data_IF_557230914163
#
_entry.id   IF_557230914163
#
_cell.length_a   1.000
_cell.length_b   1.000
_cell.length_c   1.000
_cell.angle_alpha   90.00
_cell.angle_beta   90.00
_cell.angle_gamma   90.00
#
_symmetry.space_group_name_H-M   'P 1'
#
loop_
_entity.id
_entity.type
_entity.pdbx_description
1 polymer ?
#
# COMPACT_ATOMS: atom_id res chain seq x y z
N UNK A 1 169.83 -18.11 -77.15
CA UNK A 1 170.87 -18.28 -76.70
C UNK A 1 171.92 -19.57 -77.14
N UNK A 2 172.29 -20.00 -78.12
CA UNK A 2 173.13 -20.70 -78.47
C UNK A 2 173.28 -20.40 -80.23
N UNK A 3 174.12 -20.24 -80.57
CA UNK A 3 175.36 -19.92 -81.68
C UNK A 3 176.39 -20.67 -81.77
N UNK A 4 176.89 -21.51 -82.80
CA UNK A 4 177.87 -22.48 -82.66
C UNK A 4 178.77 -21.73 -83.81
N UNK A 5 180.34 -21.59 -83.42
CA UNK A 5 181.18 -21.60 -84.01
C UNK A 5 181.63 -22.40 -84.79
N UNK A 6 181.81 -22.52 -86.00
CA UNK A 6 181.95 -23.62 -86.86
C UNK A 6 183.83 -22.93 -87.64
N UNK A 7 184.53 -24.27 -87.86
CA UNK A 7 185.91 -24.16 -87.94
C UNK A 7 186.01 -23.82 -89.22
N UNK A 8 187.60 -23.19 -90.02
CA UNK A 8 188.15 -23.45 -90.76
C UNK A 8 189.94 -23.28 -90.43
N UNK A 9 190.91 -24.45 -90.82
CA UNK A 9 191.60 -24.98 -90.55
C UNK A 9 192.31 -24.55 -92.05
N UNK A 10 193.70 -23.15 -91.69
CA UNK A 10 194.95 -24.14 -92.47
C UNK A 10 195.09 -24.04 -93.82
N UNK A 11 195.70 -23.15 -94.69
CA UNK A 11 196.63 -23.67 -95.11
C UNK A 11 197.99 -22.49 -95.71
N UNK A 12 198.97 -21.71 -95.53
CA UNK A 12 200.25 -22.42 -96.13
C UNK A 12 200.07 -21.97 -97.25
N UNK A 13 200.99 -20.96 -97.73
CA UNK A 13 201.02 -19.80 -98.43
C UNK A 13 202.81 -19.26 -98.57
N UNK A 14 203.97 -20.79 -99.04
CA UNK A 14 204.84 -20.23 -99.23
C UNK A 14 205.27 -19.23 -100.02
N UNK A 15 206.19 -17.94 -99.21
CA UNK A 15 206.79 -16.55 -100.25
C UNK A 15 207.90 -16.88 -101.23
N UNK A 16 207.72 -17.58 -102.55
CA UNK A 16 209.07 -18.04 -102.99
C UNK A 16 209.24 -16.27 -103.86
N UNK A 17 209.95 -16.11 -103.36
CA UNK A 17 211.17 -14.75 -103.87
C UNK A 17 211.19 -14.44 -105.75
N UNK A 18 209.99 -13.82 -106.00
CA UNK A 18 210.04 -13.81 -107.72
C UNK A 18 210.72 -12.50 -107.79
N UNK A 19 212.26 -13.25 -108.19
CA UNK A 19 213.19 -11.79 -108.51
C UNK A 19 214.12 -12.02 -109.84
N UNK A 20 214.21 -13.76 -110.23
CA UNK A 20 214.93 -14.15 -110.97
C UNK A 20 214.53 -14.72 -112.49
N UNK A 21 213.43 -14.86 -112.23
CA UNK A 21 212.84 -16.03 -113.30
C UNK A 21 212.11 -15.31 -115.27
N UNK A 22 212.85 -14.36 -115.05
CA UNK A 22 212.16 -13.18 -116.45
C UNK A 22 212.44 -13.74 -117.63
N UNK A 23 213.89 -14.74 -117.95
CA UNK A 23 214.30 -14.72 -119.01
C UNK A 23 214.07 -16.32 -119.59
N UNK A 24 213.04 -17.25 -119.77
CA UNK A 24 212.61 -18.13 -120.83
C UNK A 24 211.56 -18.08 -120.85
N UNK A 25 211.46 -19.18 -122.22
CA UNK A 25 209.84 -18.87 -123.04
C UNK A 25 208.71 -19.51 -122.51
N UNK A 26 208.74 -20.62 -121.71
CA UNK A 26 208.05 -21.50 -120.95
C UNK A 26 206.91 -20.37 -120.06
N UNK A 27 207.84 -19.28 -119.49
CA UNK A 27 207.62 -18.59 -118.17
C UNK A 27 205.99 -17.92 -118.57
N UNK A 28 205.57 -17.97 -119.89
CA UNK A 28 204.63 -17.01 -120.71
C UNK A 28 203.14 -18.30 -120.68
N UNK A 29 203.14 -19.15 -120.67
CA UNK A 29 202.51 -19.99 -121.28
C UNK A 29 201.81 -20.29 -120.03
N UNK A 30 202.44 -20.80 -118.59
CA UNK A 30 202.03 -20.96 -117.39
C UNK A 30 201.21 -19.54 -116.75
N UNK A 31 201.87 -18.51 -117.02
CA UNK A 31 200.90 -17.38 -116.65
C UNK A 31 199.42 -17.09 -117.29
N UNK A 32 199.41 -17.29 -118.58
CA UNK A 32 198.01 -17.55 -119.12
C UNK A 32 197.16 -18.67 -118.37
N UNK A 33 197.77 -19.81 -118.23
CA UNK A 33 197.21 -21.05 -117.52
C UNK A 33 196.85 -20.71 -116.11
N UNK A 34 197.27 -19.67 -115.61
CA UNK A 34 196.86 -19.38 -114.15
C UNK A 34 196.05 -18.37 -113.96
N UNK A 35 196.36 -17.11 -114.95
CA UNK A 35 194.92 -16.47 -115.36
C UNK A 35 193.72 -16.88 -115.86
N UNK A 36 193.59 -18.21 -116.56
CA UNK A 36 192.39 -18.72 -117.03
C UNK A 36 191.85 -19.15 -115.55
N UNK A 37 192.40 -20.17 -115.25
CA UNK A 37 192.17 -20.74 -113.95
C UNK A 37 191.40 -19.72 -112.91
N UNK A 38 192.33 -18.97 -112.56
CA UNK A 38 191.64 -17.53 -111.64
C UNK A 38 190.82 -17.24 -112.19
N UNK A 39 190.12 -16.74 -113.83
CA UNK A 39 188.91 -16.64 -114.20
C UNK A 39 188.10 -17.54 -114.01
N UNK A 40 187.60 -18.61 -114.02
CA UNK A 40 186.97 -19.81 -113.72
C UNK A 40 186.92 -19.95 -112.58
N UNK A 41 187.88 -20.10 -111.22
CA UNK A 41 187.87 -19.56 -110.30
C UNK A 41 186.73 -18.11 -109.68
N UNK A 42 187.07 -17.46 -110.22
CA UNK A 42 185.90 -16.17 -110.09
C UNK A 42 184.92 -16.33 -110.78
N UNK A 43 184.58 -17.01 -111.69
CA UNK A 43 183.50 -17.06 -112.19
C UNK A 43 182.41 -18.64 -111.10
N UNK A 44 182.91 -19.35 -110.91
CA UNK A 44 182.67 -20.12 -109.72
C UNK A 44 182.47 -19.41 -108.12
N UNK A 45 183.20 -18.26 -107.92
CA UNK A 45 182.40 -17.62 -107.27
C UNK A 45 181.31 -16.68 -106.95
N UNK A 46 181.17 -16.33 -108.28
CA UNK A 46 180.18 -15.18 -108.55
C UNK A 46 178.90 -16.35 -108.83
N UNK A 47 179.49 -17.24 -109.39
CA UNK A 47 177.86 -18.21 -109.29
C UNK A 47 177.44 -18.58 -108.22
N UNK A 48 178.88 -19.32 -107.00
CA UNK A 48 178.41 -19.35 -105.62
C UNK A 48 177.67 -17.95 -105.04
N UNK A 49 178.34 -17.08 -105.47
CA UNK A 49 177.68 -15.72 -104.76
C UNK A 49 176.01 -15.44 -105.24
N UNK A 50 176.13 -15.36 -106.17
CA UNK A 50 174.70 -15.49 -107.34
C UNK A 50 173.62 -16.71 -106.56
N UNK A 51 174.37 -17.93 -106.54
CA UNK A 51 173.34 -19.05 -105.57
C UNK A 51 173.09 -19.00 -104.19
N UNK A 52 173.94 -18.56 -103.35
CA UNK A 52 173.84 -17.54 -101.95
C UNK A 52 173.21 -16.40 -101.87
N UNK A 53 172.96 -15.66 -102.84
CA UNK A 53 172.11 -14.59 -102.93
C UNK A 53 170.97 -15.02 -102.92
N UNK A 54 170.56 -15.97 -104.58
CA UNK A 54 169.26 -16.33 -104.14
C UNK A 54 168.90 -17.18 -103.41
N UNK A 55 169.79 -18.18 -102.15
CA UNK A 55 168.98 -18.92 -101.30
C UNK A 55 168.94 -17.93 -100.34
N UNK A 56 170.01 -16.76 -99.83
CA UNK A 56 169.23 -16.06 -99.11
C UNK A 56 168.21 -15.10 -99.04
N UNK A 57 167.49 -14.74 -100.86
CA UNK A 57 166.67 -14.20 -101.57
C UNK A 57 165.33 -14.83 -101.22
N UNK A 58 165.54 -16.46 -101.40
CA UNK A 58 164.88 -16.97 -101.01
C UNK A 58 164.17 -17.42 -99.53
N UNK A 59 165.42 -17.69 -98.29
CA UNK A 59 165.35 -17.62 -96.92
C UNK A 59 164.78 -16.52 -96.17
N UNK A 60 164.98 -15.08 -96.71
CA UNK A 60 163.75 -13.97 -96.42
C UNK A 60 162.66 -13.65 -96.94
N UNK A 61 162.38 -14.54 -98.09
CA UNK A 61 160.76 -14.29 -98.79
C UNK A 61 160.35 -15.53 -97.95
N UNK A 62 160.73 -16.75 -97.47
CA UNK A 62 160.19 -17.74 -96.75
C UNK A 62 160.46 -17.47 -95.17
N UNK A 63 160.81 -16.29 -94.61
CA UNK A 63 160.89 -16.00 -93.35
C UNK A 63 159.77 -14.84 -93.14
N UNK A 64 159.27 -14.32 -94.41
CA UNK A 64 158.55 -13.23 -94.77
C UNK A 64 157.55 -13.79 -94.80
N UNK A 65 157.49 -14.69 -95.44
CA UNK A 65 156.06 -15.71 -95.71
C UNK A 65 155.43 -16.04 -94.24
N UNK A 66 156.27 -17.04 -93.46
CA UNK A 66 155.96 -17.39 -91.95
C UNK A 66 155.80 -16.15 -90.95
N UNK A 67 156.21 -14.75 -91.08
CA UNK A 67 155.61 -13.75 -90.52
C UNK A 67 154.83 -13.61 -91.08
N UNK A 68 153.98 -13.09 -91.98
CA UNK A 68 153.04 -13.04 -92.85
C UNK A 68 152.12 -13.67 -92.28
N UNK A 69 152.12 -15.49 -92.15
CA UNK A 69 151.28 -16.46 -91.95
C UNK A 69 151.04 -16.33 -90.77
N UNK A 70 152.33 -16.35 -89.60
CA UNK A 70 152.21 -16.13 -88.03
C UNK A 70 151.37 -14.53 -87.62
N UNK A 71 151.65 -13.47 -88.69
CA UNK A 71 150.95 -12.17 -88.19
C UNK A 71 149.14 -13.01 -88.61
N UNK A 72 148.56 -13.85 -89.47
CA UNK A 72 147.40 -14.43 -89.79
C UNK A 72 146.94 -15.11 -88.68
N UNK A 73 147.59 -16.07 -88.56
CA UNK A 73 147.14 -16.85 -87.09
C UNK A 73 147.05 -15.92 -85.65
N UNK A 74 147.86 -14.70 -85.30
CA UNK A 74 147.78 -13.93 -84.63
C UNK A 74 146.44 -12.87 -84.63
N UNK A 75 146.16 -12.64 -85.70
CA UNK A 75 144.65 -12.17 -86.09
C UNK A 75 143.40 -12.72 -85.96
N UNK A 76 143.74 -14.13 -86.27
CA UNK A 76 142.44 -15.15 -86.17
C UNK A 76 142.79 -15.33 -84.71
N UNK A 77 143.29 -15.41 -83.88
CA UNK A 77 143.64 -15.92 -82.46
C UNK A 77 142.93 -14.59 -81.67
N UNK A 78 142.76 -13.53 -81.96
CA UNK A 78 142.48 -11.95 -81.37
C UNK A 78 141.04 -12.56 -82.00
N UNK A 79 140.67 -12.47 -82.82
CA UNK A 79 139.45 -12.43 -83.79
C UNK A 79 138.55 -13.86 -82.97
N UNK A 80 139.11 -14.88 -82.58
CA UNK A 80 138.40 -15.86 -81.51
C UNK A 80 138.50 -15.79 -80.04
N UNK A 81 139.10 -14.98 -79.71
CA UNK A 81 139.09 -14.48 -78.17
C UNK A 81 137.87 -13.58 -78.16
N UNK A 82 137.98 -12.11 -78.99
CA UNK A 82 136.90 -11.49 -79.17
C UNK A 82 135.49 -12.08 -79.38
N UNK A 83 135.24 -12.89 -80.09
CA UNK A 83 133.84 -13.99 -80.02
C UNK A 83 133.66 -14.58 -79.25
N UNK A 84 134.73 -15.35 -77.97
CA UNK A 84 134.39 -16.18 -77.25
C UNK A 84 134.19 -15.28 -76.22
N UNK A 85 135.12 -14.00 -75.78
CA UNK A 85 134.33 -12.81 -75.30
C UNK A 85 132.99 -12.62 -75.28
N UNK A 86 132.38 -12.17 -76.75
CA UNK A 86 130.96 -12.06 -76.84
C UNK A 86 130.36 -12.82 -76.83
N UNK A 87 130.76 -14.14 -77.03
CA UNK A 87 129.85 -15.31 -76.76
C UNK A 87 129.51 -15.27 -75.04
N UNK A 88 130.54 -15.14 -74.30
CA UNK A 88 130.13 -15.29 -72.67
C UNK A 88 129.46 -14.03 -72.33
N UNK A 89 129.69 -12.89 -72.65
CA UNK A 89 128.62 -11.78 -72.70
C UNK A 89 128.05 -12.11 -73.01
N UNK A 90 126.97 -12.48 -74.01
CA UNK A 90 125.87 -12.85 -74.22
C UNK A 90 124.90 -14.18 -73.21
N UNK A 91 126.24 -15.22 -73.00
CA UNK A 91 125.66 -16.13 -72.13
C UNK A 91 125.47 -15.69 -70.82
N UNK A 92 126.16 -14.62 -70.40
CA UNK A 92 126.09 -13.94 -69.05
C UNK A 92 124.91 -13.15 -69.19
N UNK A 93 124.76 -12.61 -69.86
CA UNK A 93 123.11 -11.79 -70.27
C UNK A 93 121.86 -12.37 -70.03
N UNK A 94 122.11 -13.76 -70.94
CA UNK A 94 120.69 -14.61 -70.99
C UNK A 94 121.01 -15.40 -69.75
N UNK A 95 121.91 -15.43 -68.72
CA UNK A 95 121.33 -16.02 -67.55
C UNK A 95 120.70 -14.85 -66.82
N UNK A 96 121.41 -13.50 -66.70
CA UNK A 96 121.15 -12.63 -65.84
C UNK A 96 119.31 -12.23 -66.21
N UNK A 97 118.92 -12.63 -67.46
CA UNK A 97 117.99 -12.29 -67.88
C UNK A 97 117.20 -13.28 -67.52
N UNK A 98 117.03 -15.01 -67.53
CA UNK A 98 117.09 -16.21 -66.53
C UNK A 98 116.69 -15.69 -65.39
N UNK A 99 117.35 -15.08 -64.87
CA UNK A 99 117.18 -14.90 -63.08
C UNK A 99 116.22 -13.99 -62.77
N UNK A 100 116.25 -12.64 -63.77
CA UNK A 100 115.35 -12.06 -63.51
C UNK A 100 113.76 -12.68 -63.92
N UNK A 101 113.92 -13.51 -64.66
CA UNK A 101 112.26 -13.88 -65.23
C UNK A 101 112.05 -15.15 -64.02
N UNK A 102 113.06 -15.71 -63.51
CA UNK A 102 112.77 -16.59 -62.07
C UNK A 102 111.95 -15.74 -61.34
N UNK A 103 112.57 -14.59 -60.55
CA UNK A 103 112.15 -14.02 -59.38
C UNK A 103 110.58 -13.31 -59.99
N UNK A 104 110.52 -12.79 -61.42
CA UNK A 104 109.21 -12.21 -61.80
C UNK A 104 108.40 -13.47 -61.83
N UNK A 105 108.65 -14.80 -61.66
CA UNK A 105 107.98 -15.83 -61.76
C UNK A 105 107.65 -16.34 -60.14
N UNK A 106 108.37 -15.96 -59.12
CA UNK A 106 108.23 -16.42 -57.87
C UNK A 106 107.38 -15.40 -57.46
N UNK A 107 107.29 -13.92 -57.88
CA UNK A 107 106.76 -13.13 -57.15
C UNK A 107 105.62 -13.03 -58.20
N UNK A 108 105.07 -13.84 -59.16
CA UNK A 108 103.85 -14.14 -59.36
C UNK A 108 102.58 -15.62 -58.97
N UNK A 109 103.82 -16.26 -58.09
CA UNK A 109 103.43 -17.30 -57.45
C UNK A 109 103.11 -16.78 -56.23
N UNK A 110 103.67 -16.22 -55.46
CA UNK A 110 103.56 -15.44 -53.88
C UNK A 110 101.89 -14.67 -54.23
N UNK A 111 101.67 -13.54 -55.21
CA UNK A 111 100.44 -13.01 -55.81
C UNK A 111 99.74 -14.08 -55.98
N UNK A 112 99.34 -15.35 -56.90
CA UNK A 112 98.77 -16.78 -56.85
C UNK A 112 98.74 -16.99 -55.84
N UNK A 113 98.98 -17.30 -54.84
CA UNK A 113 98.73 -17.55 -53.35
C UNK A 113 98.16 -17.44 -52.31
N UNK A 114 98.72 -15.73 -52.40
CA UNK A 114 97.62 -14.61 -51.46
C UNK A 114 96.45 -14.31 -52.38
N UNK A 115 96.14 -14.04 -53.71
CA UNK A 115 94.56 -14.27 -54.64
C UNK A 115 93.64 -15.53 -54.09
N UNK A 116 94.26 -16.88 -53.98
CA UNK A 116 93.73 -17.79 -53.51
C UNK A 116 93.32 -17.98 -52.44
N UNK A 117 94.40 -17.13 -51.66
CA UNK A 117 93.51 -17.15 -49.61
C UNK A 117 92.81 -16.15 -49.54
N UNK A 118 92.46 -15.01 -50.47
CA UNK A 118 91.68 -14.07 -50.43
C UNK A 118 90.07 -14.56 -51.04
N UNK A 119 90.59 -15.52 -51.97
CA UNK A 119 89.48 -16.00 -52.52
C UNK A 119 88.63 -17.09 -51.72
N UNK A 120 89.32 -17.66 -50.67
CA UNK A 120 89.06 -18.53 -49.87
C UNK A 120 88.24 -17.83 -48.88
N UNK A 121 88.69 -16.81 -47.70
CA UNK A 121 88.40 -15.85 -47.06
C UNK A 121 86.77 -15.53 -47.50
N UNK A 122 86.75 -14.98 -48.59
CA UNK A 122 85.26 -14.15 -49.49
C UNK A 122 84.44 -15.18 -49.61
N UNK A 123 84.71 -16.68 -50.03
CA UNK A 123 83.96 -17.99 -50.14
C UNK A 123 83.40 -18.30 -48.48
N UNK A 124 84.46 -18.33 -47.42
CA UNK A 124 83.75 -18.61 -46.22
C UNK A 124 82.65 -17.15 -45.94
N UNK A 125 83.10 -15.89 -45.72
CA UNK A 125 82.11 -15.15 -45.68
C UNK A 125 80.89 -14.62 -46.23
N UNK A 126 80.94 -15.33 -47.30
CA UNK A 126 79.53 -15.22 -48.34
C UNK A 126 78.78 -16.88 -47.79
N UNK A 127 79.61 -17.99 -47.61
CA UNK A 127 78.65 -19.10 -46.84
C UNK A 127 78.17 -18.59 -45.59
N UNK A 128 78.75 -17.72 -44.71
CA UNK A 128 78.65 -17.28 -43.62
C UNK A 128 77.26 -16.35 -43.32
N UNK A 129 77.43 -15.41 -44.22
CA UNK A 129 76.80 -14.26 -44.80
C UNK A 129 75.40 -15.07 -45.00
N UNK A 130 74.97 -16.28 -46.49
CA UNK A 130 74.11 -16.94 -46.50
C UNK A 130 73.42 -17.72 -45.50
N UNK A 131 74.15 -18.57 -44.53
CA UNK A 131 73.65 -18.30 -43.03
C UNK A 131 73.18 -17.88 -42.51
N UNK A 132 73.26 -16.32 -41.87
CA UNK A 132 72.51 -15.61 -41.52
C UNK A 132 71.24 -14.91 -41.85
N UNK A 133 71.15 -15.30 -43.60
CA UNK A 133 70.62 -14.60 -44.37
C UNK A 133 69.30 -15.61 -44.09
N UNK A 134 69.53 -16.42 -44.04
CA UNK A 134 68.34 -17.98 -44.04
C UNK A 134 67.68 -17.68 -42.64
N UNK A 135 68.85 -18.09 -41.87
CA UNK A 135 67.94 -17.62 -40.28
C UNK A 135 67.23 -16.41 -40.00
N UNK A 136 67.29 -14.84 -40.77
CA UNK A 136 66.53 -14.06 -40.69
C UNK A 136 65.62 -14.41 -41.46
N UNK A 137 65.38 -14.81 -42.69
CA UNK A 137 64.12 -15.43 -43.26
C UNK A 137 63.49 -16.25 -42.77
N UNK A 138 63.44 -17.27 -42.38
CA UNK A 138 62.84 -18.20 -41.47
C UNK A 138 62.10 -17.40 -39.84
N UNK A 139 62.83 -16.26 -39.26
CA UNK A 139 62.44 -15.55 -38.41
C UNK A 139 61.68 -15.02 -39.02
N UNK A 140 61.20 -13.50 -39.87
CA UNK A 140 60.55 -13.24 -40.83
C UNK A 140 59.03 -13.68 -41.27
N UNK A 141 59.46 -14.82 -41.70
CA UNK A 141 58.33 -16.06 -41.86
C UNK A 141 57.08 -16.71 -40.66
N UNK A 142 57.68 -16.56 -39.51
CA UNK A 142 57.83 -16.93 -38.26
C UNK A 142 57.00 -15.34 -37.86
N UNK A 143 57.62 -14.20 -38.11
CA UNK A 143 57.01 -12.93 -37.18
C UNK A 143 55.46 -13.14 -38.19
N UNK A 144 55.94 -12.90 -39.34
CA UNK A 144 54.43 -12.65 -40.23
C UNK A 144 53.48 -13.40 -39.84
N UNK A 145 53.64 -15.36 -39.76
CA UNK A 145 52.34 -15.83 -38.89
C UNK A 145 52.03 -15.47 -38.03
N UNK A 146 53.04 -15.23 -36.98
CA UNK A 146 51.96 -15.02 -35.53
C UNK A 146 51.90 -13.55 -35.35
N UNK A 147 52.02 -12.50 -36.64
CA UNK A 147 51.28 -11.10 -36.94
C UNK A 147 49.41 -11.34 -37.60
N UNK A 148 49.56 -12.54 -38.26
CA UNK A 148 48.30 -12.83 -38.92
C UNK A 148 47.33 -13.80 -37.67
N UNK A 149 47.93 -14.89 -37.09
CA UNK A 149 47.36 -15.12 -35.86
C UNK A 149 46.67 -14.55 -35.10
N UNK A 150 47.44 -13.40 -34.52
CA UNK A 150 47.33 -12.62 -33.57
C UNK A 150 46.12 -11.05 -34.31
N UNK A 151 45.95 -10.93 -35.65
CA UNK A 151 44.71 -10.07 -36.50
C UNK A 151 43.72 -10.89 -36.56
N UNK A 152 44.10 -12.52 -36.60
CA UNK A 152 42.89 -13.37 -36.67
C UNK A 152 41.82 -13.53 -35.40
N UNK A 153 42.56 -13.38 -34.38
CA UNK A 153 42.35 -13.47 -33.01
C UNK A 153 42.05 -12.17 -32.55
N UNK A 154 42.65 -11.08 -33.26
CA UNK A 154 41.70 -9.28 -32.98
C UNK A 154 40.40 -9.25 -33.53
N UNK A 155 40.38 -9.86 -34.92
CA UNK A 155 39.11 -9.73 -35.52
C UNK A 155 37.92 -10.61 -34.68
N UNK A 156 38.17 -12.14 -34.27
CA UNK A 156 37.36 -12.68 -33.80
C UNK A 156 36.98 -12.21 -32.65
N UNK A 157 37.65 -11.36 -31.66
CA UNK A 157 37.57 -10.93 -30.32
C UNK A 157 36.75 -9.68 -30.80
N UNK A 158 36.35 -9.19 -31.66
CA UNK A 158 36.26 -7.39 -32.00
C UNK A 158 34.34 -8.06 -32.47
N UNK A 159 34.38 -9.33 -33.23
CA UNK A 159 32.96 -9.73 -33.70
C UNK A 159 32.31 -10.23 -32.48
N UNK A 160 33.02 -11.01 -31.78
CA UNK A 160 32.20 -11.40 -30.52
C UNK A 160 31.90 -10.22 -29.44
N UNK A 161 32.92 -9.18 -29.46
CA UNK A 161 32.50 -8.22 -28.58
C UNK A 161 31.33 -7.32 -29.22
N UNK A 162 30.88 -7.36 -30.65
CA UNK A 162 29.65 -6.95 -31.05
C UNK A 162 28.76 -7.74 -31.03
N UNK A 163 28.38 -8.53 -30.88
CA UNK A 163 27.73 -9.76 -31.15
C UNK A 163 27.21 -9.28 -29.09
N UNK A 164 27.66 -9.64 -28.31
CA UNK A 164 27.64 -9.36 -27.01
C UNK A 164 26.97 -7.93 -26.78
N UNK A 165 27.42 -6.51 -27.11
CA UNK A 165 26.77 -5.53 -27.30
C UNK A 165 25.20 -5.50 -27.85
N UNK A 166 25.44 -5.70 -29.15
CA UNK A 166 24.14 -6.45 -30.01
C UNK A 166 23.23 -6.85 -28.88
N UNK A 167 23.55 -8.20 -28.16
CA UNK A 167 22.34 -8.80 -27.17
C UNK A 167 22.11 -7.42 -25.93
N UNK A 168 22.94 -7.49 -25.26
CA UNK A 168 23.22 -6.44 -24.29
C UNK A 168 22.18 -5.64 -24.80
N UNK A 169 22.32 -4.28 -26.11
CA UNK A 169 20.98 -3.29 -26.35
C UNK A 169 19.71 -3.85 -26.40
N UNK A 170 19.72 -5.25 -26.72
CA UNK A 170 18.48 -5.73 -26.91
C UNK A 170 17.69 -6.22 -25.77
N UNK A 171 18.26 -6.66 -24.92
CA UNK A 171 17.55 -7.08 -23.26
C UNK A 171 17.61 -5.57 -22.88
N UNK A 172 18.24 -4.68 -22.60
CA UNK A 172 18.26 -3.37 -22.06
C UNK A 172 17.30 -2.68 -22.63
N UNK A 173 16.60 -3.00 -24.31
CA UNK A 173 15.31 -2.58 -24.71
C UNK A 173 14.03 -3.47 -24.00
N UNK A 174 14.19 -4.27 -23.96
CA UNK A 174 13.36 -5.42 -23.31
C UNK A 174 13.18 -4.79 -21.72
N UNK A 175 14.43 -4.46 -21.33
CA UNK A 175 14.06 -4.17 -19.62
C UNK A 175 13.59 -2.99 -19.77
N UNK A 176 13.61 -1.87 -20.46
CA UNK A 176 12.82 -0.45 -20.63
C UNK A 176 11.55 -0.62 -20.72
N UNK A 177 11.05 -1.60 -21.79
CA UNK A 177 9.28 -1.80 -21.87
C UNK A 177 8.82 -2.66 -20.87
N UNK A 178 9.09 -3.35 -20.19
CA UNK A 178 8.90 -4.24 -19.14
C UNK A 178 8.72 -2.99 -17.67
N UNK A 179 9.99 -2.24 -17.83
CA UNK A 179 9.23 -1.29 -16.30
C UNK A 179 8.41 0.24 -17.06
N UNK A 180 7.92 0.38 -18.07
CA UNK A 180 7.42 1.15 -18.33
C UNK A 180 6.01 0.48 -18.80
N UNK A 181 6.01 -0.83 -18.79
CA UNK A 181 4.84 -1.55 -18.71
C UNK A 181 4.14 -2.24 -17.27
N UNK A 182 5.61 -2.02 -16.07
CA UNK A 182 4.93 -1.99 -14.71
C UNK A 182 4.96 -0.58 -13.95
N UNK A 183 5.16 0.43 -14.50
CA UNK A 183 4.79 1.66 -13.92
C UNK A 183 3.57 1.63 -14.46
N UNK A 184 3.15 1.32 -15.50
CA UNK A 184 1.40 1.29 -15.97
C UNK A 184 0.44 1.30 -15.38
N UNK A 185 1.09 -0.37 -15.14
CA UNK A 185 0.03 -1.07 -14.28
C UNK A 185 0.27 -0.24 -12.47
N UNK A 186 1.49 0.11 -12.18
CA UNK A 186 1.39 0.95 -10.66
C UNK A 186 0.42 1.90 -10.35
N UNK A 187 0.55 2.36 -11.62
CA UNK A 187 -0.45 3.55 -11.54
C UNK A 187 -2.23 3.52 -11.82
N UNK A 188 -2.22 2.04 -12.74
CA UNK A 188 -3.65 1.60 -12.64
C UNK A 188 -3.83 1.42 -11.18
N UNK A 189 -3.17 0.89 -10.80
CA UNK A 189 -3.23 -0.25 -9.51
C UNK A 189 -3.44 0.92 -8.02
N UNK A 190 -3.01 2.11 -8.15
CA UNK A 190 -3.29 2.99 -7.53
C UNK A 190 -4.51 4.16 -7.13
N UNK A 191 -4.62 3.96 -9.28
CA UNK A 191 -5.85 4.78 -9.09
C UNK A 191 -7.47 3.79 -8.45
N UNK A 192 -6.98 2.61 -8.63
CA UNK A 192 -8.38 1.43 -8.03
C UNK A 192 -8.42 2.02 -6.74
N UNK A 193 -7.12 1.67 -6.02
CA UNK A 193 -6.95 1.80 -4.33
C UNK A 193 -7.50 3.03 -4.13
N UNK A 194 -7.20 4.76 -4.54
CA UNK A 194 -7.85 5.96 -4.43
C UNK A 194 -9.35 5.83 -4.26
N UNK A 195 -10.05 4.96 -5.62
CA UNK A 195 -11.10 4.77 -5.97
C UNK A 195 -11.79 3.69 -4.16
N UNK A 196 -11.21 3.33 -4.42
CA UNK A 196 -11.68 2.27 -3.26
C UNK A 196 -11.68 2.50 -1.70
N UNK A 197 -10.94 3.70 -2.10
CA UNK A 197 -10.89 4.36 -0.46
C UNK A 197 -11.91 5.28 -0.82
N UNK A 198 -12.34 6.09 -1.63
CA UNK A 198 -13.56 7.18 -1.74
C UNK A 198 -14.66 6.87 -1.90
N UNK A 199 -14.94 5.18 -1.86
CA UNK A 199 -16.26 4.52 -2.10
C UNK A 199 -16.43 4.05 -0.08
N UNK A 200 -15.12 3.60 0.17
CA UNK A 200 -14.89 3.14 1.82
C UNK A 200 -16.13 4.69 2.64
N UNK A 201 -14.88 5.73 2.05
CA UNK A 201 -15.57 6.74 2.82
C UNK A 201 -16.86 7.46 2.45
N UNK A 202 -17.77 7.17 1.40
CA UNK A 202 -19.32 7.42 1.30
C UNK A 202 -19.89 6.29 2.18
N UNK A 203 -19.56 5.04 1.86
CA UNK A 203 -19.86 3.99 3.26
C UNK A 203 -20.14 4.21 4.73
N UNK A 204 -18.90 4.56 4.97
CA UNK A 204 -19.03 4.81 5.94
C UNK A 204 -19.39 6.31 6.65
N UNK A 205 -20.09 7.20 5.56
CA UNK A 205 -20.52 8.61 5.71
C UNK A 205 -22.14 8.24 6.03
N UNK A 206 -22.42 7.04 4.99
CA UNK A 206 -24.04 6.48 4.95
C UNK A 206 -23.86 5.49 6.54
N UNK A 207 -23.38 4.77 6.87
CA UNK A 207 -23.33 4.23 8.25
C UNK A 207 -23.74 5.31 9.20
N UNK A 208 -22.84 6.29 9.20
CA UNK A 208 -22.80 7.49 10.21
C UNK A 208 -24.05 8.05 9.77
N UNK A 209 -24.57 8.37 8.58
CA UNK A 209 -25.96 9.20 9.15
C UNK A 209 -27.34 7.88 8.91
N UNK A 210 -27.03 6.72 8.82
CA UNK A 210 -28.40 5.60 9.24
C UNK A 210 -28.02 5.51 11.14
N UNK A 211 -27.23 5.73 11.70
CA UNK A 211 -26.65 5.28 13.08
C UNK A 211 -27.64 6.40 14.01
N UNK A 212 -27.28 7.60 13.12
CA UNK A 212 -27.87 8.65 13.71
C UNK A 212 -29.31 8.80 13.41
N UNK A 213 -29.96 8.24 12.51
CA UNK A 213 -31.32 7.56 12.13
C UNK A 213 -32.27 6.77 12.67
N UNK A 214 -31.19 6.19 13.30
CA UNK A 214 -31.17 5.17 14.46
C UNK A 214 -31.61 5.28 15.72
N UNK A 215 -31.06 6.07 16.26
CA UNK A 215 -30.83 6.64 17.49
C UNK A 215 -32.33 7.95 17.31
N UNK A 216 -32.49 8.83 16.39
CA UNK A 216 -33.46 9.47 16.50
C UNK A 216 -34.65 8.44 16.42
N UNK A 217 -35.33 7.59 15.73
CA UNK A 217 -35.90 6.62 15.92
C UNK A 217 -35.85 6.33 17.21
N UNK A 218 -35.22 5.86 18.19
CA UNK A 218 -35.20 5.19 19.40
C UNK A 218 -35.89 6.26 20.52
N UNK A 219 -35.03 7.62 20.28
CA UNK A 219 -35.46 8.84 20.82
C UNK A 219 -37.11 8.61 21.02
N UNK A 220 -37.66 8.48 19.78
CA UNK A 220 -39.17 8.71 19.46
C UNK A 220 -39.91 7.89 20.18
N UNK A 221 -39.48 6.25 19.76
CA UNK A 221 -39.66 5.04 20.13
C UNK A 221 -39.83 5.24 22.10
N UNK A 222 -38.87 5.86 22.36
CA UNK A 222 -38.98 6.56 24.06
C UNK A 222 -40.06 7.16 24.45
N UNK A 223 -40.55 8.43 24.01
CA UNK A 223 -41.25 9.17 23.88
C UNK A 223 -42.74 8.48 23.65
N UNK A 224 -43.06 7.80 22.61
CA UNK A 224 -43.82 7.54 22.40
C UNK A 224 -44.53 6.33 23.45
N UNK A 225 -43.49 5.58 23.91
CA UNK A 225 -43.77 4.92 25.12
C UNK A 225 -44.10 5.56 26.09
N UNK A 226 -43.46 7.28 26.99
CA UNK A 226 -44.10 7.42 27.90
C UNK A 226 -45.26 7.56 27.66
N UNK A 227 -45.66 8.62 26.23
CA UNK A 227 -46.68 8.78 25.99
C UNK A 227 -48.15 7.48 26.66
N UNK A 228 -47.58 6.47 26.14
CA UNK A 228 -48.83 5.11 25.99
C UNK A 228 -48.91 5.19 27.23
N UNK A 229 -47.89 4.89 28.24
CA UNK A 229 -47.82 5.27 29.75
C UNK A 229 -49.05 6.08 30.46
N UNK A 230 -48.46 7.65 29.85
CA UNK A 230 -49.77 8.52 30.50
C UNK A 230 -51.41 8.18 30.05
N UNK A 231 -51.27 7.79 28.50
CA UNK A 231 -52.68 7.28 28.67
C UNK A 231 -53.13 5.98 29.23
N UNK A 232 -52.18 4.91 28.93
CA UNK A 232 -52.49 4.17 29.90
C UNK A 232 -52.95 4.50 31.53
N UNK A 233 -52.39 5.37 32.22
CA UNK A 233 -52.88 5.81 33.44
C UNK A 233 -53.91 6.81 33.88
N UNK A 234 -54.26 7.55 32.66
CA UNK A 234 -55.42 8.44 32.25
C UNK A 234 -56.44 6.78 32.22
N UNK A 235 -56.34 6.27 31.41
CA UNK A 235 -57.98 5.36 31.19
C UNK A 235 -58.02 4.02 32.63
N UNK A 236 -56.80 4.18 33.55
CA UNK A 236 -56.83 3.16 34.66
C UNK A 236 -57.82 4.48 35.84
N UNK A 237 -57.44 5.43 35.30
CA UNK A 237 -58.54 6.90 36.96
C UNK A 237 -60.04 6.82 36.17
N UNK A 238 -59.56 7.42 34.97
CA UNK A 238 -61.23 7.05 34.34
C UNK A 238 -61.66 5.69 34.87
N UNK A 239 -61.47 4.88 34.84
CA UNK A 239 -62.02 3.35 34.97
C UNK A 239 -62.44 3.63 36.18
N UNK A 240 -61.52 3.88 38.08
CA UNK A 240 -61.84 3.88 38.52
C UNK A 240 -62.79 5.43 39.09
N UNK A 241 -62.89 5.41 38.78
CA UNK A 241 -63.76 6.99 38.20
C UNK A 241 -64.93 6.34 38.11
N UNK A 242 -65.30 6.12 36.76
CA UNK A 242 -66.66 4.98 36.46
C UNK A 242 -67.15 4.02 37.79
N UNK A 243 -66.31 3.14 38.21
CA UNK A 243 -66.53 2.04 39.31
C UNK A 243 -67.05 2.66 40.66
N UNK A 244 -66.56 4.30 40.89
CA UNK A 244 -66.35 4.57 41.90
C UNK A 244 -67.99 5.50 42.40
N UNK A 245 -68.04 6.04 40.78
CA UNK A 245 -69.86 6.43 40.28
C UNK A 245 -70.37 5.72 40.27
N UNK A 246 -70.45 4.23 39.85
CA UNK A 246 -71.44 3.55 39.89
C UNK A 246 -71.69 2.60 41.38
N UNK A 247 -70.67 2.81 42.16
CA UNK A 247 -70.99 2.43 43.69
C UNK A 247 -71.77 3.69 44.09
N UNK A 248 -71.51 4.77 44.03
CA UNK A 248 -71.99 5.82 44.96
C UNK A 248 -73.72 5.57 43.92
N UNK A 249 -73.87 5.93 43.00
CA UNK A 249 -75.53 5.65 42.58
C UNK A 249 -75.81 4.35 42.93
N UNK A 250 -75.40 2.95 43.01
CA UNK A 250 -75.98 2.28 43.49
C UNK A 250 -76.17 2.28 44.85
N UNK A 251 -75.73 3.00 45.54
CA UNK A 251 -75.94 3.45 46.85
C UNK A 251 -76.73 4.28 47.07
N UNK A 252 -77.09 4.98 46.27
CA UNK A 252 -78.42 6.39 46.33
C UNK A 252 -79.79 5.16 45.37
N UNK A 253 -79.15 4.41 45.33
CA UNK A 253 -80.50 3.54 44.21
C UNK A 253 -80.97 2.43 45.69
N UNK A 254 -80.45 2.15 46.08
CA UNK A 254 -80.65 1.07 47.54
C UNK A 254 -81.40 2.00 48.44
N UNK A 255 -80.42 3.34 49.18
CA UNK A 255 -81.27 4.43 49.84
C UNK A 255 -82.67 4.51 49.42
N UNK A 256 -83.13 5.10 48.02
CA UNK A 256 -83.92 5.06 47.67
C UNK A 256 -85.11 4.17 47.46
N UNK A 257 -84.70 2.92 47.17
CA UNK A 257 -85.35 2.22 47.37
C UNK A 257 -86.07 1.83 49.00
N UNK A 258 -85.20 1.66 50.08
CA UNK A 258 -85.50 1.39 51.42
C UNK A 258 -86.48 2.65 51.78
N UNK A 259 -86.13 3.64 51.38
CA UNK A 259 -87.55 5.21 51.78
C UNK A 259 -88.34 4.45 50.94
N UNK A 260 -88.37 3.87 49.50
CA UNK A 260 -89.78 3.88 48.69
C UNK A 260 -90.10 2.37 49.75
N UNK A 261 -89.77 1.70 50.05
CA UNK A 261 -90.51 0.10 51.05
C UNK A 261 -91.15 0.95 51.97
N UNK A 262 -90.25 1.65 52.34
CA UNK A 262 -90.82 2.47 54.13
C UNK A 262 -91.87 3.24 53.95
N UNK A 263 -92.16 4.08 52.75
CA UNK A 263 -92.97 5.13 52.13
C UNK A 263 -94.23 4.08 51.81
N UNK A 264 -94.68 2.77 51.26
CA UNK A 264 -95.47 1.80 50.69
C UNK A 264 -96.03 1.13 52.14
N UNK A 265 -94.96 0.85 53.20
CA UNK A 265 -95.36 0.54 54.41
C UNK A 265 -96.33 1.33 54.94
N UNK A 266 -96.10 2.65 54.97
CA UNK A 266 -96.86 3.68 55.91
C UNK A 266 -98.00 3.76 55.08
N UNK A 267 -98.15 3.89 53.49
CA UNK A 267 -99.32 3.75 52.65
C UNK A 267 -99.88 2.80 52.73
N UNK A 268 -99.45 1.38 53.24
CA UNK A 268 -100.29 0.16 53.39
C UNK A 268 -101.36 0.76 55.17
N UNK A 269 -100.49 1.22 56.22
CA UNK A 269 -100.92 1.68 57.33
C UNK A 269 -102.17 2.72 56.93
N UNK A 270 -101.80 3.83 56.42
CA UNK A 270 -102.75 4.77 56.29
C UNK A 270 -104.47 3.90 55.62
N UNK A 271 -104.12 3.36 54.45
CA UNK A 271 -105.19 2.42 54.20
C UNK A 271 -105.52 1.54 54.92
N UNK A 272 -104.78 0.78 55.52
CA UNK A 272 -105.54 0.05 56.97
C UNK A 272 -106.94 1.22 58.14
N UNK A 273 -105.70 2.07 57.75
CA UNK A 273 -106.74 3.43 59.24
C UNK A 273 -108.14 3.81 57.75
N UNK A 274 -108.05 4.16 56.92
CA UNK A 274 -109.02 4.59 55.97
C UNK A 274 -110.32 3.49 55.96
N UNK A 275 -109.68 2.04 55.60
CA UNK A 275 -110.66 1.31 55.79
C UNK A 275 -111.16 1.23 57.33
N UNK A 276 -110.67 0.99 58.17
CA UNK A 276 -110.90 1.50 59.95
C UNK A 276 -111.83 2.42 59.87
N UNK A 277 -111.98 3.81 59.31
CA UNK A 277 -112.72 4.78 59.62
C UNK A 277 -113.97 4.62 58.52
N UNK A 278 -113.38 4.13 57.71
CA UNK A 278 -114.70 3.64 56.26
C UNK A 278 -115.77 2.94 57.51
N UNK A 279 -115.00 1.82 57.99
CA UNK A 279 -116.57 0.73 59.02
C UNK A 279 -116.68 1.23 60.02
N UNK A 280 -115.98 2.91 60.59
CA UNK A 280 -116.43 3.91 61.97
C UNK A 280 -117.24 4.56 61.01
N UNK A 281 -117.57 4.74 60.08
CA UNK A 281 -118.49 5.84 59.72
C UNK A 281 -119.62 4.78 59.27
N UNK A 282 -119.67 3.87 58.87
CA UNK A 282 -120.88 2.44 58.04
C UNK A 282 -121.37 2.37 59.62
N UNK A 283 -120.52 2.05 60.79
CA UNK A 283 -121.51 1.47 61.96
C UNK A 283 -121.88 2.84 62.84
N UNK A 284 -121.51 3.91 62.49
CA UNK A 284 -122.26 5.92 62.67
C UNK A 284 -123.40 5.52 62.06
N UNK A 285 -123.15 5.23 60.83
CA UNK A 285 -124.33 5.27 60.03
C UNK A 285 -125.56 4.42 60.41
N UNK A 286 -125.37 3.01 60.70
CA UNK A 286 -126.46 2.30 61.38
C UNK A 286 -126.99 2.86 62.72
N UNK A 287 -125.95 3.28 63.76
CA UNK A 287 -126.78 3.72 64.81
C UNK A 287 -127.67 4.68 64.63
N UNK A 288 -127.00 5.76 63.38
CA UNK A 288 -128.08 7.25 63.11
C UNK A 288 -129.75 6.15 62.15
N UNK A 289 -129.42 5.33 61.39
CA UNK A 289 -130.56 4.69 61.55
C UNK A 289 -131.12 3.79 62.84
N UNK A 290 -130.46 3.35 63.45
CA UNK A 290 -131.02 3.13 64.79
C UNK A 290 -132.02 4.36 65.63
N UNK A 291 -131.64 5.10 65.29
CA UNK A 291 -132.00 6.36 66.50
C UNK A 291 -132.91 7.27 65.63
N UNK A 292 -133.20 7.01 64.30
CA UNK A 292 -134.03 7.45 63.64
C UNK A 292 -135.46 6.18 63.82
N UNK A 293 -135.26 5.74 63.81
CA UNK A 293 -136.15 4.20 63.72
C UNK A 293 -137.04 4.53 65.91
N UNK A 294 -135.80 5.11 66.64
CA UNK A 294 -136.44 5.29 68.03
C UNK A 294 -137.46 6.40 67.89
N UNK A 295 -136.67 7.33 67.41
CA UNK A 295 -137.11 8.63 67.03
C UNK A 295 -138.60 8.63 66.10
N UNK A 296 -138.94 8.04 65.59
CA UNK A 296 -140.32 7.48 64.98
C UNK A 296 -141.42 6.63 65.79
N UNK A 297 -140.94 6.05 66.16
CA UNK A 297 -141.74 5.00 67.35
C UNK A 297 -141.86 6.31 68.51
N UNK A 298 -141.16 6.97 69.21
CA UNK A 298 -141.47 8.07 70.04
C UNK A 298 -142.52 8.81 69.81
N UNK A 299 -142.47 9.55 68.43
CA UNK A 299 -143.40 10.40 67.73
C UNK A 299 -144.51 9.42 67.28
N UNK A 300 -144.48 8.53 67.91
CA UNK A 300 -146.31 7.66 67.49
C UNK A 300 -146.69 7.65 68.64
N UNK A 301 -146.21 7.08 69.66
CA UNK A 301 -145.93 6.76 71.19
C UNK A 301 -147.24 8.27 71.45
N UNK A 302 -146.21 9.41 71.03
CA UNK A 302 -147.33 10.81 71.76
C UNK A 302 -148.06 11.17 71.07
N UNK A 303 -148.20 10.67 69.93
CA UNK A 303 -149.79 11.01 69.31
C UNK A 303 -150.92 10.35 69.61
N UNK A 304 -150.56 9.22 70.22
CA UNK A 304 -151.50 8.05 71.25
C UNK A 304 -151.51 8.75 72.24
N UNK A 305 -150.82 9.16 73.28
CA UNK A 305 -151.48 10.27 74.19
C UNK A 305 -151.99 11.13 73.86
N UNK A 306 -151.84 12.05 72.92
CA UNK A 306 -152.40 13.26 72.24
C UNK A 306 -154.01 13.09 72.32
N UNK A 307 -154.38 11.65 71.97
CA UNK A 307 -155.56 11.71 71.30
C UNK A 307 -156.69 11.14 72.31
N UNK A 308 -155.79 10.52 73.47
CA UNK A 308 -156.59 9.92 74.60
C UNK A 308 -156.60 11.27 75.75
N UNK A 309 -156.21 12.29 75.55
CA UNK A 309 -156.15 13.87 76.17
C UNK A 309 -157.70 14.50 75.55
N UNK A 310 -157.50 14.61 74.27
CA UNK A 310 -158.94 15.22 73.61
C UNK A 310 -159.67 14.08 73.92
N UNK A 311 -159.93 13.03 74.09
CA UNK A 311 -161.23 11.90 74.38
C UNK A 311 -161.59 12.81 75.99
N UNK A 312 -160.79 13.05 76.93
CA UNK A 312 -160.44 13.27 78.63
C UNK A 312 -161.97 14.75 78.51
N UNK A 313 -161.15 15.34 77.90
CA UNK A 313 -161.61 16.47 77.73
C UNK A 313 -163.28 16.82 77.33
N UNK A 314 -163.61 15.90 75.83
CA UNK A 314 -165.16 16.11 75.53
C UNK A 314 -165.70 15.27 76.82
N UNK A 315 -165.50 14.50 77.59
CA UNK A 315 -166.03 13.45 78.27
C UNK A 315 -166.09 14.39 79.87
N UNK A 316 -165.52 15.30 79.87
CA UNK A 316 -165.70 16.32 81.59
C UNK A 316 -166.33 17.81 81.08
N UNK A 317 -166.72 18.05 79.54
CA UNK A 317 -167.01 19.05 79.09
C UNK A 317 -168.70 18.83 79.23
N UNK A 318 -168.94 17.44 78.64
CA UNK A 318 -170.21 16.87 78.40
C UNK A 318 -170.92 16.51 80.56
N UNK A 319 -169.97 16.59 81.31
CA UNK A 319 -170.81 16.76 82.69
C UNK A 319 -171.14 17.80 83.32
N UNK A 320 -170.30 18.72 82.74
CA UNK A 320 -170.64 20.32 83.40
C UNK A 320 -171.60 20.77 82.44
N UNK A 321 -171.86 20.54 80.90
CA UNK A 321 -173.74 20.45 80.80
C UNK A 321 -174.43 20.14 81.13
N UNK A 322 -174.66 18.97 82.23
CA UNK A 322 -175.59 18.46 82.60
C UNK A 322 -175.89 19.07 84.03
N UNK A 323 -174.84 19.21 84.33
CA UNK A 323 -174.97 19.93 85.98
C UNK A 323 -175.36 21.77 86.12
N UNK A 324 -175.52 22.62 84.89
CA UNK A 324 -175.88 23.39 84.73
C UNK A 324 -177.73 23.53 84.44
N UNK A 325 -177.75 21.95 83.80
CA UNK A 325 -179.28 22.19 83.63
C UNK A 325 -180.17 22.06 84.66
N UNK A 326 -179.52 21.71 85.65
CA UNK A 326 -180.26 21.28 86.94
C UNK A 326 -180.49 22.54 87.90
N UNK A 327 -179.21 23.17 87.50
CA UNK A 327 -179.68 24.74 88.20
C UNK A 327 -180.76 25.34 87.95
N UNK A 328 -180.43 25.53 86.69
CA UNK A 328 -182.25 26.03 86.27
C UNK A 328 -183.32 25.83 86.66
N UNK A 329 -183.49 24.14 86.80
CA UNK A 329 -184.88 23.99 87.03
C UNK A 329 -184.87 24.30 88.72
N UNK A 330 -184.24 24.62 89.82
CA UNK A 330 -183.60 24.65 91.38
C UNK A 330 -184.25 26.00 91.14
N UNK A 331 -184.15 27.51 90.37
CA UNK A 331 -184.12 28.29 90.01
C UNK A 331 -185.18 28.78 90.25
N UNK A 332 -186.06 28.48 89.58
CA UNK A 332 -187.85 28.35 88.64
C UNK A 332 -188.93 28.37 89.68
N UNK A 333 -188.69 27.04 90.76
CA UNK A 333 -189.26 26.49 91.77
C UNK A 333 -189.34 27.60 92.78
N UNK A 334 -187.85 28.22 93.25
CA UNK A 334 -187.83 29.52 94.16
C UNK A 334 -188.55 30.84 93.98
N UNK A 335 -188.92 30.92 92.69
CA UNK A 335 -189.48 32.09 91.74
C UNK A 335 -191.23 32.04 92.02
N UNK A 336 -191.88 30.76 92.26
CA UNK A 336 -193.16 30.70 92.33
C UNK A 336 -193.78 31.08 94.14
N UNK A 337 -192.55 30.69 95.18
CA UNK A 337 -193.24 30.67 96.46
C UNK A 337 -193.23 32.07 96.98
N UNK A 338 -192.07 33.04 96.50
CA UNK A 338 -191.75 34.22 96.55
C UNK A 338 -193.13 35.30 96.42
N UNK A 339 -194.02 34.81 96.07
CA UNK A 339 -195.13 35.31 95.00
C UNK A 339 -196.31 36.02 96.19
N UNK A 340 -197.00 35.64 97.68
CA UNK A 340 -197.94 36.52 97.94
C UNK A 340 -198.14 35.80 99.72
N UNK A 341 -197.25 36.03 100.14
CA UNK A 341 -197.66 37.28 101.59
C UNK A 341 -197.07 38.12 101.98
N UNK A 342 -197.80 39.10 102.34
CA UNK A 342 -196.85 40.36 103.01
C UNK A 342 -197.07 41.82 102.28
N UNK A 343 -197.51 42.85 102.11
CA UNK A 343 -198.68 43.58 103.04
C UNK A 343 -199.55 44.28 101.54
N UNK A 344 -201.20 44.29 102.17
CA UNK A 344 -201.76 45.79 101.54
C UNK A 344 -200.99 46.78 101.51
N UNK A 345 -201.19 47.40 100.19
CA UNK A 345 -202.03 47.61 99.04
C UNK A 345 -201.33 47.99 98.16
N UNK A 346 -201.40 47.77 96.44
CA UNK A 346 -200.93 48.16 95.35
C UNK A 346 -200.57 49.08 95.11
N UNK A 347 -199.32 49.15 94.15
CA UNK A 347 -198.94 49.54 92.84
C UNK A 347 -197.96 50.69 93.09
N UNK A 348 -196.70 50.92 92.50
CA UNK A 348 -195.91 51.77 91.70
C UNK A 348 -194.74 51.98 91.75
N UNK A 349 -194.02 51.98 90.85
CA UNK A 349 -192.55 52.84 90.76
C UNK A 349 -191.27 51.91 91.53
N UNK A 350 -190.01 51.57 90.48
CA UNK A 350 -189.51 52.55 89.07
C UNK A 350 -188.00 52.09 89.23
N UNK A 351 -187.44 51.27 88.37
CA UNK A 351 -186.07 51.07 87.43
C UNK A 351 -184.87 50.52 88.31
N UNK A 352 -184.31 49.66 88.05
CA UNK A 352 -183.19 50.03 86.59
C UNK A 352 -182.59 48.78 86.61
N UNK A 353 -182.11 48.52 85.40
CA UNK A 353 -180.79 48.24 84.28
C UNK A 353 -179.94 46.89 85.01
N UNK A 354 -180.00 45.75 84.03
CA UNK A 354 -179.09 44.81 82.84
C UNK A 354 -177.78 45.08 82.79
N UNK A 355 -177.53 43.90 82.06
CA UNK A 355 -175.95 43.95 81.57
C UNK A 355 -175.25 43.35 81.69
N UNK A 356 -174.25 41.74 81.55
CA UNK A 356 -173.62 41.08 80.24
C UNK A 356 -172.65 41.60 79.99
N UNK A 357 -171.44 40.81 79.23
CA UNK A 357 -170.78 40.15 78.00
C UNK A 357 -169.14 41.63 78.48
N UNK A 358 -168.06 40.65 78.41
CA UNK A 358 -167.02 40.92 77.73
C UNK A 358 -165.62 41.70 77.78
N UNK A 359 -164.50 41.30 77.45
CA UNK A 359 -163.10 41.89 76.84
C UNK A 359 -162.28 42.94 78.19
N UNK A 360 -161.29 42.50 77.96
CA UNK A 360 -160.12 43.11 77.85
C UNK A 360 -158.76 43.04 78.82
N UNK A 361 -157.69 42.21 77.47
CA UNK A 361 -156.35 42.41 77.06
C UNK A 361 -155.93 43.88 78.26
N UNK A 362 -154.29 43.15 77.82
CA UNK A 362 -153.47 43.40 77.57
C UNK A 362 -152.24 42.29 78.65
N UNK A 363 -151.34 41.62 77.65
CA UNK A 363 -149.75 41.98 77.52
C UNK A 363 -148.69 40.59 78.45
N UNK A 364 -148.11 40.22 77.44
CA UNK A 364 -147.08 40.28 76.59
C UNK A 364 -146.51 39.06 76.49
N UNK A 365 -146.81 38.19 75.38
CA UNK A 365 -146.49 38.29 73.86
C UNK A 365 -144.49 37.64 73.98
N UNK A 366 -144.39 37.20 72.92
CA UNK A 366 -143.24 36.26 72.66
C UNK A 366 -142.38 35.33 73.32
N UNK A 367 -142.19 34.34 72.49
CA UNK A 367 -141.59 33.55 71.36
C UNK A 367 -139.91 33.38 70.84
N UNK A 368 -139.46 32.82 70.62
CA UNK A 368 -138.00 31.81 70.94
C UNK A 368 -136.73 31.95 69.99
N UNK A 369 -136.08 30.68 70.31
CA UNK A 369 -135.01 30.89 69.20
C UNK A 369 -133.80 29.08 69.93
N UNK A 370 -134.03 28.08 68.76
CA UNK A 370 -132.86 27.19 68.40
C UNK A 370 -132.30 28.17 67.36
N UNK A 371 -130.86 27.74 67.41
CA UNK A 371 -130.20 27.41 66.10
C UNK A 371 -128.34 27.22 66.85
N UNK A 372 -127.49 25.69 66.70
CA UNK A 372 -126.85 25.55 66.03
C UNK A 372 -125.37 26.57 66.16
N UNK A 373 -124.16 26.44 65.90
CA UNK A 373 -123.74 25.25 64.92
C UNK A 373 -122.11 24.68 65.52
N UNK A 374 -121.46 23.33 65.12
CA UNK A 374 -120.32 23.18 64.64
C UNK A 374 -119.28 23.64 64.76
N UNK A 375 -117.74 22.79 64.94
CA UNK A 375 -117.44 21.33 64.49
C UNK A 375 -115.78 21.99 64.90
N UNK A 376 -115.42 20.41 64.64
CA UNK A 376 -113.53 20.14 64.07
C UNK A 376 -112.72 19.35 64.92
N UNK A 377 -112.41 18.43 65.09
CA UNK A 377 -111.79 17.38 64.73
C UNK A 377 -110.37 17.80 64.06
N UNK A 378 -109.46 16.98 64.12
CA UNK A 378 -109.00 15.84 64.17
C UNK A 378 -107.34 15.26 64.18
N UNK A 379 -106.43 14.53 64.92
CA UNK A 379 -105.89 13.15 64.33
C UNK A 379 -104.28 13.83 64.27
N UNK A 380 -103.46 13.24 64.34
CA UNK A 380 -102.10 12.98 65.19
C UNK A 380 -100.92 12.24 64.16
N UNK A 381 -99.94 11.40 64.94
CA UNK A 381 -99.15 10.88 64.56
C UNK A 381 -97.51 11.31 64.45
N UNK A 382 -96.06 10.83 64.64
CA UNK A 382 -95.70 9.55 65.03
C UNK A 382 -94.10 9.77 64.41
N UNK A 383 -93.25 9.11 65.02
CA UNK A 383 -92.55 7.96 65.37
C UNK A 383 -90.63 8.02 64.86
N UNK A 384 -89.90 7.66 65.41
CA UNK A 384 -88.52 7.53 65.79
C UNK A 384 -87.45 7.00 64.72
N UNK A 385 -86.13 6.69 65.02
CA UNK A 385 -85.12 5.75 65.26
C UNK A 385 -84.14 6.03 64.24
N UNK A 386 -82.32 6.25 64.76
CA UNK A 386 -81.55 5.15 65.14
C UNK A 386 -80.97 4.71 64.27
N UNK A 387 -79.19 4.96 64.19
CA UNK A 387 -78.12 3.71 64.39
C UNK A 387 -77.14 4.28 64.38
N UNK A 388 -76.28 3.39 64.75
CA UNK A 388 -74.61 3.39 64.85
C UNK A 388 -73.45 3.18 63.86
N UNK A 389 -72.38 3.35 64.16
CA UNK A 389 -71.11 1.83 63.96
C UNK A 389 -69.79 2.55 63.76
N UNK A 390 -68.71 2.20 64.43
CA UNK A 390 -67.05 2.18 64.46
C UNK A 390 -65.81 2.60 64.01
N UNK A 391 -64.98 2.83 64.93
CA UNK A 391 -63.55 3.09 64.53
C UNK A 391 -62.92 2.04 64.04
N UNK A 392 -61.89 1.34 63.50
CA UNK A 392 -60.66 1.80 64.40
C UNK A 392 -59.40 1.52 63.65
N UNK A 393 -57.93 1.63 64.58
CA UNK A 393 -56.79 1.44 64.52
C UNK A 393 -55.21 1.58 63.29
N UNK A 394 -54.52 2.41 63.93
CA UNK A 394 -53.25 2.21 63.13
C UNK A 394 -52.40 0.53 64.02
N UNK A 395 -51.35 0.36 63.04
CA UNK A 395 -50.38 -0.74 64.22
C UNK A 395 -49.08 -0.56 63.07
N UNK A 396 -48.51 -0.20 63.59
CA UNK A 396 -46.93 -0.36 63.09
C UNK A 396 -46.32 -1.86 62.95
N UNK A 397 -45.28 -2.09 62.16
CA UNK A 397 -44.87 -3.33 62.51
C UNK A 397 -43.18 -2.94 61.97
N UNK A 398 -42.03 -3.09 62.73
CA UNK A 398 -40.59 -3.18 61.83
C UNK A 398 -40.17 -4.80 60.99
N UNK A 399 -39.26 -4.93 60.45
CA UNK A 399 -39.07 -6.59 59.56
C UNK A 399 -37.69 -6.17 60.24
N UNK A 400 -37.20 -6.95 60.90
CA UNK A 400 -35.91 -7.62 60.81
C UNK A 400 -36.13 -8.91 60.13
N UNK A 401 -34.74 -9.35 59.39
CA UNK A 401 -34.73 -10.74 58.65
C UNK A 401 -33.40 -11.24 58.60
N UNK A 402 -32.83 -12.03 59.27
CA UNK A 402 -31.56 -13.16 58.71
C UNK A 402 -32.21 -14.19 58.49
N UNK A 403 -30.86 -14.57 58.00
CA UNK A 403 -30.87 -16.30 57.88
C UNK A 403 -31.34 -16.52 56.29
N UNK A 404 -30.89 -17.52 55.62
CA UNK A 404 -29.19 -18.36 55.35
C UNK A 404 -28.44 -18.31 54.51
N UNK A 405 -27.58 -19.26 54.86
CA UNK A 405 -26.45 -19.91 53.51
C UNK A 405 -27.32 -21.26 53.21
N UNK A 406 -26.95 -21.49 52.16
CA UNK A 406 -27.25 -22.87 51.32
C UNK A 406 -26.82 -22.99 50.05
N UNK A 407 -25.91 -23.72 49.96
CA UNK A 407 -25.49 -24.60 48.57
C UNK A 407 -25.50 -24.08 47.40
N UNK A 408 -24.09 -24.24 46.40
CA UNK A 408 -23.76 -24.74 45.54
C UNK A 408 -24.49 -24.39 43.75
N UNK A 409 -23.66 -24.33 42.85
CA UNK A 409 -23.62 -24.65 41.90
C UNK A 409 -22.57 -23.98 40.69
N UNK A 410 -21.17 -24.36 40.48
CA UNK A 410 -20.42 -22.96 39.65
C UNK A 410 -20.76 -23.06 38.36
N UNK A 411 -21.28 -22.21 37.67
CA UNK A 411 -21.70 -21.90 36.51
C UNK A 411 -20.64 -21.31 35.97
N UNK A 412 -19.89 -21.51 34.75
CA UNK A 412 -18.39 -21.12 34.38
C UNK A 412 -19.09 -20.10 33.44
N UNK A 413 -19.17 -18.47 34.15
CA UNK A 413 -19.73 -17.29 33.15
C UNK A 413 -17.92 -17.22 33.13
N UNK A 414 -17.77 -17.24 31.65
CA UNK A 414 -16.80 -16.88 31.22
C UNK A 414 -17.19 -14.77 31.31
N UNK A 415 -16.51 -14.14 31.90
CA UNK A 415 -16.17 -13.13 31.92
C UNK A 415 -14.97 -12.67 30.59
N UNK A 416 -14.94 -12.86 30.05
CA UNK A 416 -14.19 -11.83 29.16
C UNK A 416 -14.41 -10.60 28.93
N UNK A 417 -13.09 -10.22 30.31
CA UNK A 417 -12.97 -9.07 30.22
C UNK A 417 -12.31 -8.79 29.37
N UNK A 418 -12.90 -7.83 28.57
CA UNK A 418 -12.26 -7.23 26.98
C UNK A 418 -11.62 -5.75 27.49
N UNK A 419 -10.50 -6.13 28.09
CA UNK A 419 -9.37 -5.49 28.38
C UNK A 419 -9.84 -4.35 26.84
N UNK A 420 -10.78 -3.34 27.29
CA UNK A 420 -10.53 -1.79 25.74
C UNK A 420 -8.55 -1.35 26.42
N UNK A 421 -7.52 -2.08 25.44
CA UNK A 421 -6.31 -1.49 25.08
C UNK A 421 -6.73 -0.01 23.94
N UNK A 422 -6.18 1.04 24.57
CA UNK A 422 -6.37 2.17 24.21
C UNK A 422 -5.81 2.11 23.06
N UNK A 423 -6.26 2.44 21.56
CA UNK A 423 -6.27 2.41 20.43
C UNK A 423 -4.34 2.91 20.01
N UNK A 424 -5.13 4.45 20.79
CA UNK A 424 -3.70 4.95 20.90
C UNK A 424 -2.08 5.10 20.86
N UNK A 425 -2.13 3.41 22.48
CA UNK A 425 -1.02 2.70 22.27
C UNK A 425 -0.51 1.85 21.55
N UNK A 426 -1.30 1.31 20.60
CA UNK A 426 -1.36 0.22 19.57
C UNK A 426 -0.49 1.12 18.39
N UNK A 427 -0.94 2.31 17.71
CA UNK A 427 -0.26 3.23 16.91
C UNK A 427 0.96 3.45 17.02
N UNK A 428 1.31 4.03 18.30
CA UNK A 428 2.40 4.47 19.07
C UNK A 428 3.97 3.51 18.63
N UNK A 429 3.21 2.37 19.22
CA UNK A 429 4.16 1.11 19.27
C UNK A 429 4.14 0.48 17.25
N UNK A 430 3.40 0.71 16.75
CA UNK A 430 3.77 0.50 15.56
C UNK A 430 4.58 1.31 14.68
N UNK A 431 4.02 2.40 15.03
CA UNK A 431 5.17 3.96 14.48
C UNK A 431 6.75 3.91 15.03
N UNK A 432 7.07 3.42 15.99
CA UNK A 432 8.01 2.94 16.88
C UNK A 432 8.82 1.61 15.69
N UNK A 433 8.11 0.77 15.62
CA UNK A 433 8.32 -0.37 15.16
C UNK A 433 8.45 -0.47 13.50
N UNK A 434 8.17 0.74 12.83
CA UNK A 434 8.49 1.22 11.52
C UNK A 434 9.90 2.07 11.71
N UNK A 435 10.12 3.13 12.60
CA UNK A 435 11.11 3.88 12.63
C UNK A 435 12.53 2.71 12.81
N UNK A 436 12.13 1.91 13.86
CA UNK A 436 13.48 0.89 13.86
C UNK A 436 13.64 0.12 12.98
N UNK A 437 12.76 -0.46 12.54
CA UNK A 437 13.07 -0.86 10.65
C UNK A 437 13.68 0.10 9.58
N UNK A 438 13.26 1.23 9.43
CA UNK A 438 14.01 2.12 8.76
C UNK A 438 15.57 2.61 9.35
N UNK A 439 15.60 2.77 10.49
CA UNK A 439 16.88 2.84 11.02
C UNK A 439 18.03 1.43 10.69
N UNK A 440 17.51 0.59 10.66
CA UNK A 440 18.65 -0.92 10.42
C UNK A 440 18.30 -0.73 9.12
N UNK A 441 17.20 -0.23 8.21
CA UNK A 441 17.58 -0.51 7.01
C UNK A 441 18.42 0.67 6.42
N UNK A 442 18.85 1.66 7.45
CA UNK A 442 19.25 2.63 6.72
C UNK A 442 20.92 2.22 6.80
N UNK A 443 20.72 1.37 8.19
CA UNK A 443 22.22 1.30 8.44
C UNK A 443 22.78 0.20 7.69
N UNK A 444 22.12 -0.65 6.47
CA UNK A 444 22.65 -1.42 6.03
C UNK A 444 22.99 -0.80 4.31
N UNK A 445 22.26 0.34 4.50
CA UNK A 445 22.58 1.28 3.17
C UNK A 445 24.27 2.24 3.22
N UNK A 446 24.17 2.49 4.78
CA UNK A 446 25.64 3.16 4.73
C UNK A 446 26.57 1.87 4.55
N UNK A 447 26.57 1.04 5.08
CA UNK A 447 27.41 -0.22 4.99
C UNK A 447 27.64 -0.11 3.73
N UNK A 448 26.61 -0.81 2.90
CA UNK A 448 26.87 -1.22 1.61
C UNK A 448 27.46 0.38 0.36
N UNK A 449 26.93 1.67 1.14
CA UNK A 449 27.99 2.82 0.41
C UNK A 449 29.68 2.74 0.80
N UNK A 450 29.46 2.20 1.85
CA UNK A 450 30.80 2.63 2.48
C UNK A 450 31.88 1.45 1.75
N UNK A 451 31.43 0.64 1.68
CA UNK A 451 32.16 -1.09 0.78
C UNK A 451 32.04 -0.36 -1.06
N UNK A 452 30.70 0.04 -1.36
CA UNK A 452 31.34 0.81 -2.65
C UNK A 452 32.68 2.20 -2.52
N UNK A 453 32.44 2.76 -1.59
CA UNK A 453 33.46 3.84 -1.68
C UNK A 453 35.04 3.14 -1.74
N UNK A 454 34.96 1.72 -1.06
CA UNK A 454 36.20 1.24 -0.75
C UNK A 454 36.73 0.85 -2.23
N UNK A 455 35.72 -0.47 -2.40
CA UNK A 455 36.00 -0.76 -3.81
C UNK A 455 36.66 0.27 -4.95
N UNK A 456 35.95 1.59 -5.11
CA UNK A 456 36.07 2.73 -5.64
C UNK A 456 37.70 3.08 -5.63
N UNK A 457 38.05 3.62 -4.41
CA UNK A 457 39.38 3.62 -3.98
C UNK A 457 40.32 2.64 -4.36
N UNK A 458 39.62 1.72 -4.20
CA UNK A 458 41.11 0.62 -4.59
C UNK A 458 40.94 0.65 -6.21
N UNK A 459 40.23 0.55 -7.07
CA UNK A 459 40.19 0.88 -8.22
C UNK A 459 41.14 1.66 -8.79
N UNK A 460 40.82 2.94 -7.74
CA UNK A 460 41.48 3.95 -8.47
C UNK A 460 42.71 3.78 -7.93
N UNK A 461 43.29 3.98 -6.73
CA UNK A 461 44.52 3.03 -6.44
C UNK A 461 45.32 2.07 -7.20
N UNK A 462 44.11 1.74 -7.73
CA UNK A 462 45.17 0.62 -9.01
C UNK A 462 45.31 1.34 -10.48
N UNK A 463 44.38 1.87 -10.62
CA UNK A 463 45.17 3.10 -12.03
C UNK A 463 46.20 3.67 -11.63
N UNK A 464 46.17 4.62 -10.65
CA UNK A 464 47.66 5.18 -10.14
C UNK A 464 48.48 4.32 -10.23
N UNK A 465 48.91 2.77 -9.94
CA UNK A 465 49.96 2.09 -10.07
C UNK A 465 50.40 1.72 -11.54
N UNK A 466 49.30 1.55 -12.39
CA UNK A 466 49.33 0.94 -13.97
C UNK A 466 49.99 2.37 -14.61
N UNK A 467 50.14 3.78 -13.96
CA UNK A 467 50.64 4.95 -14.75
C UNK A 467 51.89 4.71 -14.71
N UNK A 468 52.59 4.42 -13.51
CA UNK A 468 53.83 4.61 -13.34
C UNK A 468 54.79 2.99 -13.48
#
# INVERSE_FOLDING_TARGET
MDQPKSPARQRRAEAINLGELSRSRDGRQTTYETRMAMQRELDAARTQLHAAERQMDEARRQAAASREESSLYRSEMNRLQDELKSCRDRLNAALDSQQDLIAKNAHKHELLVELQAQAGTLRDDIADKNAVIAGLEERLSRARQEAEEAKSRGSNAERTLDTQLGTAHADLAVAKERLAAANAENDSLRATVDALRAELRAKEASTYDLEATAHGLESDRGTLREELARTSERAARLQDDLDQTRHQLQMELNTTRAQLSSAETQLQVFRKNETQLHDRLASKDKLIAELQSEKTKAEVELAEVRNEAAAKERSLENQLESCKERERVLADDLKQLHRYIGRREGSSSSKSVTRTTTTSTDESVYRPRATRTYVSSRVPNAVETTTTISRPLETSTYRYTTTSYGHTTPHYTSTRTVIERPAAVVDDVLDASRRARRLVQLSQERDEAERLADVTRSRFRRSLRTDY
#
